data_IF_305983716460
#
_entry.id   IF_305983716460
#
_cell.length_a   1.000
_cell.length_b   1.000
_cell.length_c   1.000
_cell.angle_alpha   90.00
_cell.angle_beta   90.00
_cell.angle_gamma   90.00
#
_symmetry.space_group_name_H-M   'P 1'
#
loop_
_entity.id
_entity.type
_entity.pdbx_description
1 polymer ?
#
# COMPACT_ATOMS: atom_id res chain seq x y z
N UNK A 1 -5.61 12.71 -23.78
CA UNK A 1 -4.33 12.31 -22.86
C UNK A 1 -5.42 11.79 -21.98
N UNK A 2 -5.27 10.95 -20.81
CA UNK A 2 -5.78 10.42 -19.61
C UNK A 2 -4.67 11.20 -18.57
N UNK A 3 -5.57 12.22 -18.14
CA UNK A 3 -4.76 13.37 -16.93
C UNK A 3 -4.47 12.58 -15.78
N UNK A 4 -2.88 11.77 -15.41
CA UNK A 4 -2.70 10.99 -14.45
C UNK A 4 -2.19 11.76 -13.92
N UNK A 5 -3.37 12.18 -12.78
CA UNK A 5 -2.89 13.01 -11.40
C UNK A 5 -1.99 12.32 -10.91
N UNK A 6 -1.37 13.48 -10.12
CA UNK A 6 0.34 13.84 -9.50
C UNK A 6 0.01 12.81 -8.28
N UNK A 7 -1.36 12.34 -7.73
CA UNK A 7 -1.69 11.10 -6.84
C UNK A 7 -1.35 9.93 -7.51
N UNK A 8 -1.85 9.98 -8.94
CA UNK A 8 -1.73 8.32 -9.38
C UNK A 8 -0.38 7.80 -9.80
N UNK A 9 0.36 8.38 -10.07
CA UNK A 9 1.85 9.07 -10.31
C UNK A 9 2.61 8.34 -9.34
N UNK A 10 1.99 8.87 -8.40
CA UNK A 10 2.53 8.83 -6.27
C UNK A 10 2.59 7.59 -6.21
N UNK A 11 0.94 7.04 -6.51
CA UNK A 11 0.19 5.57 -5.84
C UNK A 11 1.30 4.41 -7.05
N UNK A 12 1.40 5.13 -8.34
CA UNK A 12 2.23 3.92 -9.17
C UNK A 12 3.72 3.64 -8.70
N UNK A 13 4.76 4.81 -8.44
CA UNK A 13 5.83 4.54 -7.89
C UNK A 13 5.92 3.78 -6.53
N UNK A 14 5.19 3.60 -5.85
CA UNK A 14 5.09 3.50 -4.55
C UNK A 14 4.56 2.08 -4.59
N UNK A 15 3.98 1.72 -6.09
CA UNK A 15 3.98 0.00 -5.47
C UNK A 15 4.86 -0.33 -6.83
N UNK A 16 5.49 0.65 -7.24
CA UNK A 16 6.37 -0.09 -8.34
C UNK A 16 7.33 -1.15 -6.90
N UNK A 17 8.03 0.34 -6.18
CA UNK A 17 8.61 0.10 -5.46
C UNK A 17 8.58 -1.20 -4.52
N UNK A 18 7.35 -1.64 -4.01
CA UNK A 18 7.16 -3.05 -3.00
C UNK A 18 6.78 -4.01 -3.87
N UNK A 19 6.59 -3.49 -4.94
CA UNK A 19 6.31 -5.29 -6.30
C UNK A 19 8.12 -5.09 -6.77
N UNK A 20 8.51 -4.52 -6.74
CA UNK A 20 10.37 -4.95 -6.87
C UNK A 20 10.75 -5.50 -6.43
N UNK A 21 10.26 -6.24 -4.82
CA UNK A 21 11.02 -6.88 -4.12
C UNK A 21 10.43 -7.26 -3.04
N UNK A 22 10.24 -8.77 -2.31
CA UNK A 22 9.73 -8.65 -1.04
C UNK A 22 9.82 -7.87 -0.05
N UNK A 23 11.38 -8.24 0.15
CA UNK A 23 12.00 -7.01 1.04
C UNK A 23 11.55 -5.82 1.06
N UNK A 24 11.52 -5.08 -0.12
CA UNK A 24 11.06 -3.67 -0.23
C UNK A 24 10.13 -3.13 0.58
N UNK A 25 9.25 -4.12 0.27
CA UNK A 25 7.16 -3.54 1.44
C UNK A 25 7.87 -3.70 2.76
N UNK A 26 9.04 -4.26 3.09
CA UNK A 26 9.44 -4.43 4.77
C UNK A 26 10.30 -3.23 5.02
N UNK A 27 11.12 -2.72 4.10
CA UNK A 27 12.14 -1.44 3.90
C UNK A 27 11.09 0.24 4.18
N UNK A 28 9.79 -0.32 3.73
CA UNK A 28 8.96 1.20 3.84
C UNK A 28 8.91 1.75 4.98
N UNK A 29 8.75 3.30 5.06
CA UNK A 29 8.75 3.78 6.52
C UNK A 29 7.28 4.02 7.03
N UNK A 30 6.69 4.04 8.40
CA UNK A 30 5.30 4.32 8.36
C UNK A 30 4.72 5.08 7.70
N UNK A 31 5.37 6.53 7.44
CA UNK A 31 4.52 7.35 6.59
C UNK A 31 4.62 7.07 5.07
N UNK A 32 5.79 6.49 4.28
CA UNK A 32 5.57 5.78 3.40
C UNK A 32 4.10 4.74 3.14
N UNK A 33 4.04 4.02 4.56
CA UNK A 33 3.12 2.61 4.25
C UNK A 33 1.52 3.63 4.16
N UNK A 34 1.59 4.56 4.98
CA UNK A 34 0.09 5.25 5.53
C UNK A 34 -0.06 6.42 4.34
N UNK A 35 0.91 6.91 3.36
CA UNK A 35 1.26 7.33 2.05
C UNK A 35 0.42 6.08 0.96
N UNK A 36 1.20 5.38 0.67
CA UNK A 36 -0.04 4.14 0.14
C UNK A 36 -0.95 3.65 0.51
N UNK A 37 -1.11 3.78 1.79
CA UNK A 37 -2.89 3.30 2.16
C UNK A 37 -3.88 3.89 1.68
N UNK A 38 -3.32 5.75 1.72
CA UNK A 38 -4.62 6.50 1.17
C UNK A 38 -4.50 6.77 -0.13
N UNK A 39 -3.42 6.44 -0.99
CA UNK A 39 -3.58 6.56 -2.11
C UNK A 39 -4.06 5.22 -2.88
N UNK A 40 -4.44 4.09 -2.11
CA UNK A 40 -4.89 3.12 -2.54
C UNK A 40 -6.56 3.16 -2.15
N UNK A 41 -6.88 3.53 -1.05
CA UNK A 41 -8.27 3.18 -0.55
C UNK A 41 -8.47 4.66 -1.83
N UNK A 42 -8.59 5.85 -2.15
CA UNK A 42 -9.26 6.60 -2.74
C UNK A 42 -9.74 6.08 -4.03
N UNK A 43 -8.53 5.50 -4.92
CA UNK A 43 -8.62 4.81 -6.41
C UNK A 43 -9.62 3.40 -6.05
N UNK A 44 -10.75 3.99 -7.27
CA UNK A 44 -11.77 2.84 -7.67
C UNK A 44 -11.40 1.58 -8.15
N UNK A 45 -11.61 0.85 -7.71
CA UNK A 45 -11.58 -0.67 -8.42
C UNK A 45 -12.67 -1.44 -8.58
N UNK A 46 -13.50 -0.63 -8.28
CA UNK A 46 -15.30 -1.44 -8.03
C UNK A 46 -15.44 -2.24 -9.54
N UNK A 47 -15.36 -1.65 -10.69
CA UNK A 47 -15.14 -2.25 -11.42
C UNK A 47 -14.45 -3.71 -11.90
N UNK A 48 -13.55 -3.91 -11.04
CA UNK A 48 -12.66 -5.14 -11.24
C UNK A 48 -12.57 -6.10 -10.35
N UNK A 49 -13.15 -6.86 -9.97
CA UNK A 49 -13.63 -7.64 -8.58
C UNK A 49 -11.90 -8.64 -8.34
N UNK A 50 -10.93 -8.53 -9.53
CA UNK A 50 -9.61 -8.96 -9.17
C UNK A 50 -9.27 -7.93 -8.80
N UNK A 51 -8.71 -7.18 -9.34
CA UNK A 51 -8.43 -5.58 -8.82
C UNK A 51 -8.87 -4.96 -7.19
N UNK A 52 -9.98 -5.24 -6.82
CA UNK A 52 -10.58 -5.09 -5.69
C UNK A 52 -10.26 -5.83 -4.86
N UNK A 53 -9.98 -7.44 -5.12
CA UNK A 53 -9.82 -8.22 -4.32
C UNK A 53 -8.06 -7.95 -3.52
N UNK A 54 -7.22 -7.61 -4.87
CA UNK A 54 -5.94 -7.24 -4.51
C UNK A 54 -5.40 -6.51 -3.79
N UNK A 55 -6.63 -4.94 -3.75
CA UNK A 55 -6.25 -3.49 -3.13
C UNK A 55 -6.78 -4.27 -1.47
N UNK A 56 -8.10 -4.64 -1.73
CA UNK A 56 -7.93 -5.07 -0.24
C UNK A 56 -6.92 -6.04 0.57
N UNK A 57 -6.52 -6.65 -0.18
CA UNK A 57 -5.25 -7.86 0.55
C UNK A 57 -3.94 -6.70 0.84
N UNK A 58 -3.66 -5.44 -0.15
CA UNK A 58 -2.31 -5.21 0.19
C UNK A 58 -2.89 -4.04 0.90
N UNK A 59 -4.10 -3.92 1.53
CA UNK A 59 -4.58 -2.64 2.45
C UNK A 59 -4.73 -3.23 3.73
N UNK A 60 -4.60 -4.55 3.96
CA UNK A 60 -4.76 -5.92 4.87
C UNK A 60 -3.17 -5.49 5.27
N UNK A 61 -2.16 -5.90 4.49
CA UNK A 61 -0.95 -5.89 4.54
C UNK A 61 -0.50 -4.86 5.26
N UNK A 62 -0.73 -3.56 4.32
CA UNK A 62 -0.30 -2.11 4.60
C UNK A 62 -0.76 -1.93 6.60
N UNK A 63 -1.60 -2.05 7.00
CA UNK A 63 -2.25 -1.99 7.97
C UNK A 63 -1.58 -3.14 9.39
N UNK A 64 -1.45 -4.23 8.77
CA UNK A 64 -0.44 -5.21 9.95
C UNK A 64 1.21 -4.82 9.70
N UNK A 65 1.50 -4.37 8.84
CA UNK A 65 2.89 -3.59 8.63
C UNK A 65 3.21 -2.37 10.00
N UNK A 66 2.11 -1.69 9.08
CA UNK A 66 1.80 0.02 9.97
C UNK A 66 1.97 -0.62 11.85
N UNK A 67 0.87 -1.87 12.07
CA UNK A 67 0.67 -2.02 13.45
C UNK A 67 2.23 -2.58 13.79
N UNK A 68 2.59 -3.26 13.33
CA UNK A 68 3.54 -3.67 13.53
C UNK A 68 5.08 -2.95 14.40
N UNK A 69 4.89 -1.85 12.85
CA UNK A 69 5.88 -0.92 13.41
C UNK A 69 6.09 0.35 14.35
N UNK A 70 4.54 0.68 14.31
CA UNK A 70 4.02 1.56 15.33
C UNK A 70 3.77 1.22 16.91
N UNK A 71 3.35 -0.27 16.71
CA UNK A 71 3.25 -1.00 18.41
C UNK A 71 4.53 -1.75 18.55
N UNK A 72 5.28 -1.62 17.92
CA UNK A 72 6.50 -2.43 17.90
C UNK A 72 6.89 -3.34 19.27
N UNK A 73 7.28 -4.31 18.81
CA UNK A 73 6.56 -5.81 19.78
C UNK A 73 5.77 -5.89 21.00
N UNK A 74 4.46 -6.29 20.38
CA UNK A 74 3.42 -6.61 21.46
C UNK A 74 2.58 -8.33 21.76
N UNK A 75 2.80 -8.74 20.39
CA UNK A 75 2.15 -10.17 20.57
C UNK A 75 2.88 -10.68 19.46
N UNK A 76 4.05 -11.84 19.77
CA UNK A 76 4.54 -12.50 19.40
C UNK A 76 5.75 -12.33 19.81
N UNK A 77 6.15 -12.52 21.50
CA UNK A 77 7.45 -13.55 22.25
C UNK A 77 6.71 -14.67 22.43
#
# INVERSE_FOLDING_TARGET
>A
MADISEEDKERVKLLQLISSSKNEFKKLSVEQLKRLQELVEKKDYSHDKKAHKSKVKLLGKINVRIYELEEGRGIWG
#
